data_IF_893168811321
#
_entry.id   IF_893168811321
#
_cell.length_a   1.000
_cell.length_b   1.000
_cell.length_c   1.000
_cell.angle_alpha   90.00
_cell.angle_beta   90.00
_cell.angle_gamma   90.00
#
_symmetry.space_group_name_H-M   'P 1'
#
loop_
_entity.id
_entity.type
_entity.pdbx_description
1 polymer ?
#
# COMPACT_ATOMS: atom_id res chain seq x y z
N UNK A 1 -1.34 23.67 -17.54
CA UNK A 1 -0.87 22.66 -16.53
C UNK A 1 0.48 22.82 -16.06
N UNK A 2 0.82 22.81 -14.83
CA UNK A 2 2.29 23.49 -14.14
C UNK A 2 2.40 21.88 -14.61
N UNK A 3 3.95 21.73 -15.06
CA UNK A 3 4.75 20.30 -14.93
C UNK A 3 5.00 19.82 -13.59
N UNK A 4 4.57 18.72 -13.37
CA UNK A 4 4.77 18.02 -12.10
C UNK A 4 6.42 17.95 -11.89
N UNK A 5 6.82 19.11 -11.01
CA UNK A 5 7.81 18.71 -10.18
C UNK A 5 8.44 17.24 -9.73
N UNK A 6 9.70 16.83 -10.56
CA UNK A 6 10.20 15.61 -10.24
C UNK A 6 11.54 15.68 -9.19
N UNK A 7 11.70 14.68 -8.30
CA UNK A 7 12.44 14.59 -7.71
C UNK A 7 13.25 12.79 -7.98
N UNK A 8 14.49 13.13 -8.05
CA UNK A 8 15.04 11.54 -8.02
C UNK A 8 15.46 11.24 -6.97
N UNK A 9 15.32 10.61 -5.66
CA UNK A 9 15.86 10.13 -4.82
C UNK A 9 16.85 9.21 -4.27
N UNK A 10 16.79 8.14 -5.50
CA UNK A 10 17.90 7.15 -5.65
C UNK A 10 18.88 7.55 -5.61
N UNK A 11 20.00 8.64 -6.32
CA UNK A 11 20.64 9.27 -6.02
C UNK A 11 21.51 10.02 -4.70
N UNK A 12 20.33 9.83 -3.66
CA UNK A 12 20.53 10.99 -2.37
C UNK A 12 20.76 9.80 -1.58
N UNK A 13 21.60 9.89 -0.11
CA UNK A 13 21.60 9.67 0.96
C UNK A 13 19.81 9.35 1.78
N UNK A 14 19.97 8.19 2.15
CA UNK A 14 18.57 7.58 2.49
C UNK A 14 17.96 8.58 3.50
N UNK A 15 18.35 9.10 4.61
CA UNK A 15 18.62 9.85 5.51
C UNK A 15 18.35 11.56 5.28
N UNK A 16 19.11 11.74 4.12
CA UNK A 16 18.52 13.20 3.23
C UNK A 16 17.37 13.04 2.62
N UNK A 17 16.87 12.38 2.20
CA UNK A 17 15.37 11.96 1.13
C UNK A 17 13.92 13.04 2.37
N UNK A 18 13.98 12.45 3.78
CA UNK A 18 12.94 13.40 3.89
C UNK A 18 13.13 14.50 4.46
N UNK A 19 14.27 15.72 4.63
CA UNK A 19 13.96 16.68 4.76
C UNK A 19 13.83 17.50 3.46
N UNK A 20 14.41 16.81 2.38
CA UNK A 20 14.45 17.29 1.01
C UNK A 20 12.81 17.21 1.27
N UNK A 21 12.40 15.93 1.16
CA UNK A 21 10.64 15.78 0.67
C UNK A 21 9.50 16.64 1.38
N UNK A 22 9.75 17.19 3.03
CA UNK A 22 9.44 17.97 3.77
C UNK A 22 9.42 19.42 3.10
N UNK A 23 10.43 19.37 2.98
CA UNK A 23 10.63 20.82 2.22
C UNK A 23 9.84 21.22 1.03
N UNK A 24 9.96 20.06 -0.12
CA UNK A 24 9.56 19.77 -1.56
C UNK A 24 7.95 20.60 -1.09
N UNK A 25 7.33 19.09 -0.12
CA UNK A 25 6.18 19.59 -0.13
C UNK A 25 5.32 20.71 0.64
N UNK A 26 6.11 21.54 1.24
CA UNK A 26 6.06 22.50 1.90
C UNK A 26 5.64 23.73 1.00
N UNK A 27 6.52 23.84 -0.10
CA UNK A 27 6.40 24.64 -1.24
C UNK A 27 5.46 24.58 -1.99
N UNK A 28 5.02 23.25 -2.43
CA UNK A 28 3.73 22.49 -3.35
C UNK A 28 2.32 23.41 -3.50
N UNK A 29 2.29 24.75 -4.60
CA UNK A 29 0.81 25.00 -4.26
C UNK A 29 -0.42 24.45 -4.32
N UNK A 30 -1.64 24.35 -4.14
CA UNK A 30 -2.75 23.73 -3.88
C UNK A 30 -3.03 23.39 -5.37
N UNK A 31 -3.05 22.06 -5.83
CA UNK A 31 -3.57 21.91 -7.28
C UNK A 31 -2.75 21.17 -7.74
N UNK A 32 -1.21 21.64 -7.37
CA UNK A 32 -0.09 21.29 -8.07
C UNK A 32 0.30 19.54 -7.48
N UNK A 33 1.00 18.70 -8.41
CA UNK A 33 2.05 17.90 -7.76
C UNK A 33 3.35 17.80 -7.93
N UNK A 34 3.64 16.83 -7.17
CA UNK A 34 5.31 16.65 -7.01
C UNK A 34 5.57 14.93 -6.94
N UNK A 35 6.09 14.84 -7.92
CA UNK A 35 6.74 13.25 -8.27
C UNK A 35 7.87 12.79 -7.89
N UNK A 36 7.78 11.90 -6.67
CA UNK A 36 9.49 11.21 -6.13
C UNK A 36 9.59 9.62 -6.60
N UNK A 37 11.05 9.64 -7.24
CA UNK A 37 11.20 8.63 -7.77
C UNK A 37 11.97 7.84 -6.80
N UNK A 38 12.07 6.73 -6.05
CA UNK A 38 12.93 5.87 -5.20
C UNK A 38 12.93 4.60 -5.70
N UNK A 39 14.09 4.08 -4.79
CA UNK A 39 14.41 2.51 -5.38
C UNK A 39 14.38 1.51 -4.43
N UNK A 40 12.52 1.89 -3.67
CA UNK A 40 12.30 0.93 -2.73
C UNK A 40 10.96 1.59 -2.51
N UNK A 41 9.92 0.11 -1.95
CA UNK A 41 8.45 0.96 -1.88
C UNK A 41 8.46 1.63 -0.97
N UNK A 42 7.47 3.17 -1.69
CA UNK A 42 7.54 4.39 -0.80
C UNK A 42 6.27 4.53 0.35
N UNK A 43 6.43 2.96 0.99
CA UNK A 43 4.67 2.56 2.02
C UNK A 43 5.54 3.47 3.15
N UNK A 44 6.41 3.57 3.78
CA UNK A 44 7.18 4.15 4.92
C UNK A 44 6.89 6.16 4.54
N UNK A 45 7.08 6.66 3.53
CA UNK A 45 7.41 7.47 2.85
C UNK A 45 5.55 8.28 3.04
N UNK A 46 4.90 7.76 2.32
CA UNK A 46 3.47 7.55 2.14
C UNK A 46 2.77 7.75 3.39
N UNK A 47 3.22 7.14 4.11
CA UNK A 47 2.92 6.99 6.05
C UNK A 47 3.14 8.34 6.59
N UNK A 48 4.66 8.48 6.33
CA UNK A 48 4.98 9.89 7.14
C UNK A 48 4.25 10.77 6.41
N UNK A 49 3.82 11.12 5.43
CA UNK A 49 3.24 12.40 4.61
C UNK A 49 1.93 12.67 5.21
N UNK A 50 1.28 11.42 5.46
CA UNK A 50 0.04 11.43 5.39
C UNK A 50 -0.20 11.07 6.93
N UNK A 51 0.90 10.96 8.20
CA UNK A 51 1.00 11.65 9.29
C UNK A 51 0.95 13.14 9.83
N UNK A 52 2.39 13.52 8.99
CA UNK A 52 2.80 15.00 9.25
C UNK A 52 1.86 16.32 8.58
N UNK A 53 0.65 15.68 7.47
CA UNK A 53 -0.09 16.38 6.55
C UNK A 53 -1.47 15.80 6.26
N UNK A 54 -1.91 15.66 7.52
CA UNK A 54 -3.39 14.90 7.36
C UNK A 54 -4.11 14.79 6.33
N UNK A 55 -4.52 14.53 5.49
CA UNK A 55 -5.81 14.91 4.69
C UNK A 55 -5.56 16.04 2.92
N UNK A 56 -4.28 16.21 3.26
CA UNK A 56 -3.26 17.58 2.64
C UNK A 56 -3.48 16.88 1.03
N UNK A 57 -2.50 15.83 0.90
CA UNK A 57 -1.86 14.84 -0.43
C UNK A 57 -3.07 13.71 -1.33
N UNK A 58 -3.54 13.81 -1.85
CA UNK A 58 -3.83 12.50 -2.74
C UNK A 58 -2.46 11.95 -3.03
N UNK A 59 -2.09 10.50 -2.80
CA UNK A 59 -0.64 9.85 -2.96
C UNK A 59 -1.31 8.52 -4.11
N UNK A 60 -0.69 8.40 -4.98
CA UNK A 60 -0.08 7.96 -6.04
C UNK A 60 0.77 7.07 -6.22
N UNK A 61 0.98 5.51 -5.86
CA UNK A 61 2.49 4.91 -5.83
C UNK A 61 2.14 3.90 -7.32
N UNK A 62 3.15 3.86 -8.11
CA UNK A 62 3.55 2.92 -9.16
C UNK A 62 4.74 2.50 -9.32
N UNK A 63 5.04 0.90 -9.01
CA UNK A 63 6.43 0.25 -9.69
C UNK A 63 6.46 0.59 -11.27
N UNK A 64 7.56 1.01 -11.87
CA UNK A 64 7.29 1.44 -12.72
C UNK A 64 8.82 0.45 -13.39
N UNK A 65 9.56 -0.12 -12.89
CA UNK A 65 10.68 -0.82 -13.18
C UNK A 65 11.48 -1.98 -11.81
N UNK A 66 11.80 -2.42 -12.20
CA UNK A 66 12.22 -3.39 -10.85
C UNK A 66 13.30 -2.48 -10.02
N UNK A 67 13.07 -2.15 -8.79
CA UNK A 67 13.29 -1.72 -7.87
C UNK A 67 12.85 0.03 -7.82
N UNK A 68 12.49 0.41 -9.30
CA UNK A 68 11.83 1.89 -9.49
C UNK A 68 10.51 2.11 -8.91
N UNK A 69 10.20 2.87 -8.37
CA UNK A 69 8.68 3.33 -7.52
C UNK A 69 8.79 4.90 -7.93
N UNK A 70 7.64 5.14 -8.74
CA UNK A 70 7.08 6.64 -8.95
C UNK A 70 6.05 6.79 -7.31
N UNK A 71 5.95 8.10 -6.94
CA UNK A 71 5.49 8.33 -5.50
C UNK A 71 4.53 9.73 -6.10
N UNK A 72 3.67 9.70 -6.44
CA UNK A 72 3.21 10.98 -6.87
C UNK A 72 2.01 11.51 -5.62
N UNK A 73 2.53 13.05 -5.56
CA UNK A 73 1.67 13.23 -4.38
C UNK A 73 1.38 14.71 -5.10
N UNK A 74 -0.41 14.73 -4.76
CA UNK A 74 -0.79 15.96 -5.18
C UNK A 74 -1.53 16.78 -4.20
N UNK A 75 -1.20 18.10 -4.18
CA UNK A 75 -2.08 18.83 -3.02
C UNK A 75 -3.56 18.61 -3.62
N UNK A 76 -4.10 18.50 -2.62
CA UNK A 76 -5.50 19.09 -2.69
C UNK A 76 -5.86 20.75 -2.81
N UNK A 77 -6.93 20.99 -3.80
CA UNK A 77 -8.13 22.45 -3.54
C UNK A 77 -9.26 21.80 -2.99
N UNK A 78 -9.31 22.36 -1.99
CA UNK A 78 -10.54 22.93 -1.01
C UNK A 78 -10.17 22.45 0.73
N UNK A 79 -11.10 22.73 1.54
CA UNK A 79 -11.29 22.81 2.64
C UNK A 79 -11.90 21.44 2.83
N UNK A 80 -12.17 20.62 3.87
CA UNK A 80 -12.81 19.78 4.48
C UNK A 80 -14.17 19.96 4.50
N UNK A 81 -15.27 19.84 4.37
CA UNK A 81 -16.96 20.18 4.47
C UNK A 81 -17.13 18.94 4.96
N UNK A 82 -17.14 17.88 5.07
CA UNK A 82 -17.52 16.75 6.32
C UNK A 82 -16.48 15.54 5.61
N UNK A 83 -15.80 15.22 7.19
CA UNK A 83 -14.60 14.30 7.15
C UNK A 83 -15.38 12.54 6.62
N UNK A 84 -16.55 12.20 6.77
CA UNK A 84 -16.58 11.19 6.68
C UNK A 84 -17.65 10.82 5.74
N UNK A 85 -18.02 11.43 4.41
CA UNK A 85 -18.58 11.87 3.56
C UNK A 85 -17.85 11.03 2.35
N UNK A 86 -18.55 9.88 1.51
CA UNK A 86 -18.55 9.00 0.72
C UNK A 86 -17.90 9.99 -0.52
N UNK A 87 -18.20 11.65 -1.12
CA UNK A 87 -17.11 12.21 -1.79
C UNK A 87 -16.39 12.66 -1.43
N UNK A 88 -15.84 12.83 -0.13
CA UNK A 88 -14.06 13.43 0.21
C UNK A 88 -13.56 12.18 0.46
N UNK A 89 -13.83 10.86 0.51
CA UNK A 89 -13.10 9.79 0.08
C UNK A 89 -13.32 9.25 -1.56
N UNK A 90 -13.62 9.52 -2.42
CA UNK A 90 -13.59 9.41 -3.48
C UNK A 90 -12.77 10.33 -3.64
N UNK A 91 -12.80 11.72 -3.97
CA UNK A 91 -11.78 13.13 -4.11
C UNK A 91 -10.07 12.50 -3.44
N UNK A 92 -9.95 11.49 -2.66
CA UNK A 92 -8.69 11.22 -2.51
C UNK A 92 -8.32 10.04 -2.79
N UNK A 93 -8.87 8.95 -3.54
CA UNK A 93 -8.83 8.11 -4.08
C UNK A 93 -8.27 8.32 -5.57
N UNK A 94 -7.31 8.21 -6.03
CA UNK A 94 -6.83 8.48 -7.46
C UNK A 94 -7.15 8.24 -8.67
N UNK A 95 -7.90 7.05 -9.00
CA UNK A 95 -8.85 6.90 -9.92
C UNK A 95 -10.37 7.79 -10.32
N UNK A 96 -10.62 8.64 -8.70
CA UNK A 96 -12.24 9.18 -8.81
C UNK A 96 -11.57 10.60 -8.93
N UNK A 97 -10.59 10.95 -8.00
CA UNK A 97 -9.98 12.22 -7.83
C UNK A 97 -9.68 12.66 -9.24
N UNK A 98 -9.47 12.64 -10.17
CA UNK A 98 -9.89 13.22 -11.26
C UNK A 98 -11.53 13.01 -12.17
N UNK A 99 -11.98 13.00 -11.55
CA UNK A 99 -13.74 13.32 -12.00
C UNK A 99 -14.20 14.03 -11.82
N UNK A 100 -15.15 14.40 -12.35
CA UNK A 100 -15.93 15.96 -12.18
C UNK A 100 -16.29 15.64 -10.66
N UNK A 101 -16.78 17.23 -10.32
CA UNK A 101 -17.67 17.21 -9.26
C UNK A 101 -19.19 15.98 -9.13
N UNK A 102 -20.00 16.57 -10.54
CA UNK A 102 -21.13 15.87 -10.65
C UNK A 102 -21.00 14.75 -11.06
N UNK A 103 -20.09 13.75 -11.78
CA UNK A 103 -19.53 12.63 -11.85
C UNK A 103 -19.55 11.75 -10.39
N UNK A 104 -18.96 12.28 -9.17
CA UNK A 104 -18.21 11.56 -8.11
C UNK A 104 -19.43 11.70 -7.26
N UNK A 105 -20.13 13.23 -7.39
CA UNK A 105 -22.24 12.97 -7.20
C UNK A 105 -22.73 11.52 -7.32
N UNK A 106 -22.47 11.27 -8.61
CA UNK A 106 -22.90 9.90 -8.68
C UNK A 106 -22.78 8.94 -8.12
N UNK A 107 -21.45 8.25 -8.38
CA UNK A 107 -20.77 7.72 -7.22
C UNK A 107 -21.27 7.67 -6.02
N UNK A 108 -21.21 8.88 -5.11
CA UNK A 108 -21.36 9.06 -4.26
C UNK A 108 -22.80 8.53 -3.56
N UNK A 109 -23.62 8.70 -4.39
CA UNK A 109 -24.92 8.53 -4.09
C UNK A 109 -25.46 6.85 -4.42
N UNK A 110 -24.56 6.12 -4.92
CA UNK A 110 -24.66 4.60 -5.17
C UNK A 110 -23.55 4.16 -4.02
N UNK A 111 -22.81 4.49 -3.20
CA UNK A 111 -22.04 4.22 -2.17
C UNK A 111 -22.54 3.59 -1.25
N UNK A 112 -22.22 2.41 -0.49
CA UNK A 112 -22.49 1.17 0.14
C UNK A 112 -21.79 0.73 1.14
N UNK A 113 -21.63 1.37 3.11
CA UNK A 113 -20.21 1.39 3.61
C UNK A 113 -20.77 -0.14 4.30
N UNK A 114 -19.39 -0.47 4.35
CA UNK A 114 -19.26 -1.44 5.41
C UNK A 114 -17.93 -1.64 6.02
N UNK A 115 -18.17 -1.66 7.45
CA UNK A 115 -17.12 -2.17 8.84
C UNK A 115 -16.40 -3.42 8.64
N UNK A 116 -15.70 -3.63 9.25
CA UNK A 116 -15.45 -5.04 9.96
C UNK A 116 -14.21 -4.69 11.04
N UNK A 117 -14.17 -5.97 11.61
CA UNK A 117 -12.75 -5.88 13.01
C UNK A 117 -12.39 -6.68 12.35
N UNK A 118 -11.14 -6.84 13.28
CA UNK A 118 -9.35 -7.71 12.97
C UNK A 118 -10.30 -9.07 12.80
N UNK A 119 -9.68 -10.13 11.68
CA UNK A 119 -9.76 -11.42 11.56
C UNK A 119 -11.46 -11.42 11.23
N UNK A 120 -12.15 -10.67 10.55
CA UNK A 120 -13.50 -11.11 10.04
C UNK A 120 -12.82 -10.84 8.71
N UNK A 121 -13.64 -11.33 7.47
CA UNK A 121 -13.74 -11.94 6.52
C UNK A 121 -14.49 -10.81 5.65
N UNK A 122 -14.55 -9.43 4.83
CA UNK A 122 -15.55 -8.70 4.59
C UNK A 122 -15.96 -9.47 2.88
N UNK A 123 -15.21 -10.12 2.59
CA UNK A 123 -15.58 -10.75 1.12
C UNK A 123 -14.91 -11.95 1.00
N UNK A 124 -15.88 -13.06 1.12
CA UNK A 124 -14.95 -14.35 0.69
C UNK A 124 -14.36 -15.05 -0.96
N UNK A 125 -13.58 -15.96 -0.80
CA UNK A 125 -13.16 -16.14 -1.97
C UNK A 125 -14.38 -16.97 -2.67
N UNK A 126 -14.11 -17.45 -3.89
CA UNK A 126 -14.93 -18.00 -4.95
C UNK A 126 -16.55 -17.37 -4.63
N UNK A 127 -16.77 -16.19 -4.53
CA UNK A 127 -17.93 -15.47 -4.75
C UNK A 127 -18.08 -14.62 -5.45
N UNK A 128 -18.97 -14.42 -6.22
CA UNK A 128 -19.59 -13.05 -6.94
C UNK A 128 -19.91 -12.20 -5.59
N UNK A 129 -19.11 -10.37 -5.86
CA UNK A 129 -18.99 -9.76 -5.34
C UNK A 129 -19.02 -8.54 -6.57
N UNK A 130 -20.37 -7.98 -6.76
CA UNK A 130 -20.07 -6.83 -7.96
C UNK A 130 -20.01 -5.26 -7.02
N UNK A 131 -18.50 -5.56 -6.92
CA UNK A 131 -18.35 -3.70 -6.33
C UNK A 131 -16.90 -3.81 -6.63
N UNK A 132 -16.84 -2.51 -6.55
CA UNK A 132 -15.42 -2.05 -6.65
C UNK A 132 -15.48 -1.05 -5.01
N UNK A 133 -14.23 -2.01 -3.85
CA UNK A 133 -14.11 -1.58 -2.76
C UNK A 133 -12.83 -0.70 -2.50
N UNK A 134 -13.19 0.23 -1.77
CA UNK A 134 -12.25 1.57 -1.08
C UNK A 134 -12.11 1.25 0.18
N UNK A 135 -10.99 1.23 0.48
CA UNK A 135 -10.84 1.27 1.84
C UNK A 135 -10.33 2.88 2.42
N UNK A 136 -11.23 3.02 3.30
CA UNK A 136 -11.23 4.37 3.76
C UNK A 136 -10.62 4.64 4.72
N UNK A 137 -10.53 3.57 5.63
CA UNK A 137 -9.99 3.74 7.33
C UNK A 137 -9.14 2.28 7.61
N UNK A 138 -8.54 1.91 8.04
CA UNK A 138 -7.82 0.50 8.43
C UNK A 138 -7.08 -0.08 7.38
N UNK A 139 -6.87 -1.21 7.38
CA UNK A 139 -6.09 -2.29 6.64
C UNK A 139 -6.57 -3.42 6.67
N UNK A 140 -7.20 -3.69 5.22
CA UNK A 140 -8.07 -5.16 4.70
C UNK A 140 -6.62 -5.70 3.86
N UNK A 141 -6.18 -7.16 3.99
CA UNK A 141 -5.59 -8.01 3.41
C UNK A 141 -5.92 -8.78 2.25
N UNK A 142 -5.60 -8.96 0.74
CA UNK A 142 -5.66 -10.16 0.39
C UNK A 142 -5.12 -11.24 1.04
N UNK A 143 -6.04 -12.48 1.16
CA UNK A 143 -5.39 -13.81 1.74
C UNK A 143 -6.25 -14.81 0.99
N UNK A 144 -5.15 -15.96 0.71
CA UNK A 144 -5.55 -17.23 0.46
C UNK A 144 -5.50 -18.25 1.38
N UNK A 145 -6.25 -19.27 1.63
CA UNK A 145 -6.05 -20.41 2.28
C UNK A 145 -7.36 -20.55 3.34
N UNK A 146 -7.29 -22.14 3.77
CA UNK A 146 -8.50 -22.27 4.55
C UNK A 146 -8.35 -22.50 6.13
N UNK A 147 -8.95 -21.24 7.25
CA UNK A 147 -8.71 -21.49 8.68
C UNK A 147 -7.07 -20.54 9.18
N UNK A 148 -7.17 -20.19 9.90
CA UNK A 148 -6.38 -18.99 10.98
C UNK A 148 -4.70 -19.44 10.64
N UNK A 149 -4.72 -20.60 10.89
CA UNK A 149 -3.28 -21.75 10.76
C UNK A 149 -2.56 -22.11 9.52
N UNK A 150 -3.59 -21.28 8.25
CA UNK A 150 -2.81 -21.60 7.07
C UNK A 150 -2.86 -20.25 6.18
N UNK A 151 -3.18 -19.56 6.61
CA UNK A 151 -3.84 -18.08 5.62
C UNK A 151 -2.50 -17.53 5.67
N UNK A 152 -2.51 -17.08 4.15
CA UNK A 152 -1.78 -16.56 3.57
C UNK A 152 -1.77 -15.19 2.78
N UNK A 153 -1.11 -14.12 3.60
CA UNK A 153 -1.47 -12.90 3.47
C UNK A 153 -0.93 -12.53 1.64
N UNK A 154 -1.48 -11.93 0.68
CA UNK A 154 -0.82 -11.91 -1.09
C UNK A 154 -0.40 -10.62 -0.70
N UNK A 155 -1.29 -9.77 -0.16
CA UNK A 155 -0.56 -8.23 0.11
C UNK A 155 -1.92 -7.48 0.88
N UNK A 156 -1.45 -6.44 1.40
CA UNK A 156 -2.25 -5.37 1.97
C UNK A 156 -2.67 -4.52 1.53
N UNK A 157 -3.95 -3.83 2.07
CA UNK A 157 -4.78 -2.74 1.04
C UNK A 157 -5.12 -1.79 1.98
N UNK A 158 -4.27 -0.13 1.38
CA UNK A 158 -4.58 0.90 2.59
C UNK A 158 -5.50 1.54 2.07
N UNK A 159 -5.93 2.76 3.10
CA UNK A 159 -6.80 4.34 2.85
C UNK A 159 -6.44 4.31 1.61
N UNK A 160 -7.21 4.67 0.81
CA UNK A 160 -7.89 4.86 -0.60
C UNK A 160 -6.88 4.29 -1.36
N UNK A 161 -7.07 3.30 -1.62
CA UNK A 161 -6.34 2.12 -2.26
C UNK A 161 -8.19 1.05 -2.64
N UNK A 162 -7.81 0.22 -3.30
CA UNK A 162 -9.08 -0.04 -4.70
C UNK A 162 -8.74 -1.66 -4.41
N UNK A 163 -10.00 -2.62 -4.30
CA UNK A 163 -10.14 -3.48 -4.56
C UNK A 163 -11.13 -4.30 -5.44
N UNK A 164 -11.45 -5.74 -5.74
CA UNK A 164 -12.23 -5.90 -6.76
C UNK A 164 -12.12 -5.31 -8.33
N UNK A 165 -11.14 -4.77 -8.41
CA UNK A 165 -11.17 -4.09 -9.66
C UNK A 165 -10.67 -5.37 -10.85
N UNK A 166 -9.85 -6.08 -10.58
CA UNK A 166 -9.80 -7.59 -11.58
C UNK A 166 -11.14 -8.08 -11.70
N UNK A 167 -11.69 -8.08 -11.14
CA UNK A 167 -13.09 -9.02 -11.03
C UNK A 167 -14.46 -8.40 -11.66
N UNK A 168 -13.79 -6.61 -11.64
CA UNK A 168 -15.02 -5.84 -12.65
C UNK A 168 -14.59 -5.63 -13.81
N UNK A 169 -13.39 -6.00 -14.42
CA UNK A 169 -13.14 -6.17 -16.00
C UNK A 169 -13.38 -7.38 -16.60
N UNK A 170 -13.19 -8.65 -16.13
CA UNK A 170 -13.73 -9.76 -16.55
C UNK A 170 -15.21 -10.62 -15.80
N UNK A 171 -15.37 -9.64 -14.99
CA UNK A 171 -17.17 -10.41 -14.00
C UNK A 171 -16.60 -11.25 -13.87
N UNK A 172 -15.37 -12.02 -13.26
CA UNK A 172 -15.16 -13.57 -12.61
C UNK A 172 -15.39 -13.20 -11.35
N UNK A 173 -15.19 -14.32 -10.39
CA UNK A 173 -15.47 -14.79 -9.02
C UNK A 173 -13.93 -13.98 -7.95
N UNK A 174 -14.80 -13.92 -7.00
CA UNK A 174 -13.35 -13.20 -5.89
C UNK A 174 -12.35 -14.51 -5.69
N UNK A 175 -10.74 -13.98 -6.30
CA UNK A 175 -9.96 -14.91 -6.10
C UNK A 175 -9.10 -15.20 -5.21
N UNK A 176 -9.48 -14.43 -4.25
CA UNK A 176 -9.33 -14.52 -2.73
C UNK A 176 -10.11 -14.16 -1.86
N UNK A 177 -10.54 -14.33 -0.23
CA UNK A 177 -10.48 -13.45 0.62
C UNK A 177 -9.97 -11.83 0.44
N UNK A 178 -11.05 -11.24 1.57
CA UNK A 178 -10.66 -10.09 1.53
C UNK A 178 -10.66 -9.74 3.30
N UNK A 179 -9.68 -9.63 4.04
CA UNK A 179 -10.04 -9.89 5.48
C UNK A 179 -9.48 -8.74 6.25
N UNK A 180 -10.12 -8.07 7.77
CA UNK A 180 -9.36 -7.15 7.96
C UNK A 180 -8.17 -7.37 8.89
N UNK A 181 -7.73 -6.22 8.50
CA UNK A 181 -5.83 -6.96 8.83
C UNK A 181 -5.82 -5.80 10.31
N UNK A 182 -6.50 -4.54 10.43
CA UNK A 182 -6.35 -3.46 11.78
C UNK A 182 -7.27 -3.98 12.53
N UNK A 183 -7.08 -3.57 13.53
CA UNK A 183 -8.52 -3.66 14.70
C UNK A 183 -9.81 -3.22 14.29
N UNK A 184 -10.21 -2.15 13.43
CA UNK A 184 -11.63 -1.88 12.68
C UNK A 184 -10.57 -1.56 11.32
N UNK A 185 -11.44 -1.80 10.30
CA UNK A 185 -11.15 -1.23 8.68
C UNK A 185 -12.95 -0.65 8.73
N UNK A 186 -12.68 0.77 7.25
CA UNK A 186 -13.90 1.23 6.87
C UNK A 186 -13.88 0.40 5.35
N UNK A 187 -14.60 0.31 4.78
CA UNK A 187 -14.71 0.05 3.73
C UNK A 187 -15.65 0.97 2.60
N UNK A 188 -15.95 1.22 1.62
CA UNK A 188 -16.39 2.05 0.63
C UNK A 188 -16.86 1.24 -0.82
N UNK A 189 -18.10 0.79 -0.95
CA UNK A 189 -17.96 0.05 -1.74
C UNK A 189 -18.93 0.76 -3.18
N UNK A 190 -18.67 0.74 -4.56
CA UNK A 190 -19.18 1.08 -5.63
C UNK A 190 -19.64 -0.04 -6.24
N UNK A 191 -21.15 0.10 -6.55
CA UNK A 191 -21.76 -1.02 -7.75
C UNK A 191 -20.88 -1.28 -9.28
N UNK A 192 -20.66 -2.26 -9.88
CA UNK A 192 -20.08 -1.98 -11.30
C UNK A 192 -21.06 -1.68 -12.04
N UNK A 193 -22.66 -1.22 -12.26
CA UNK A 193 -23.47 -1.00 -13.17
C UNK A 193 -22.71 0.79 -13.34
N UNK A 194 -22.73 1.19 -12.03
CA UNK A 194 -22.77 2.79 -11.66
C UNK A 194 -21.53 3.07 -12.42
N UNK A 195 -20.07 1.94 -12.02
CA UNK A 195 -18.77 2.76 -12.23
C UNK A 195 -18.91 2.26 -13.44
N UNK A 196 -19.65 1.40 -14.41
CA UNK A 196 -19.53 1.01 -16.05
C UNK A 196 -20.22 2.52 -16.65
N UNK A 197 -21.36 2.71 -16.22
CA UNK A 197 -22.09 3.60 -16.40
C UNK A 197 -20.73 5.20 -16.41
N UNK A 198 -20.55 5.07 -15.66
CA UNK A 198 -19.13 6.64 -15.53
C UNK A 198 -17.76 6.01 -16.22
N UNK A 199 -17.81 5.06 -15.71
CA UNK A 199 -16.48 4.57 -16.80
C UNK A 199 -17.17 4.95 -18.38
N UNK A 200 -17.92 4.39 -19.49
CA UNK A 200 -18.05 5.00 -20.33
C UNK A 200 -18.54 5.94 -21.15
N UNK A 201 -18.52 7.03 -19.97
CA UNK A 201 -18.96 8.50 -20.42
C UNK A 201 -17.36 9.50 -19.92
N UNK A 202 -16.81 8.60 -19.12
CA UNK A 202 -15.13 9.20 -18.68
C UNK A 202 -13.79 7.54 -18.60
N UNK A 203 -13.70 7.68 -19.96
CA UNK A 203 -12.76 6.58 -20.52
C UNK A 203 -11.04 6.73 -19.39
N UNK A 204 -10.72 7.63 -18.58
CA UNK A 204 -10.10 7.92 -18.06
C UNK A 204 -10.15 7.17 -16.79
N UNK A 205 -11.15 6.94 -16.20
CA UNK A 205 -11.39 5.98 -15.54
C UNK A 205 -11.15 4.45 -15.41
N UNK A 206 -11.65 4.35 -17.05
CA UNK A 206 -10.85 2.54 -17.44
C UNK A 206 -9.62 2.27 -16.96
N UNK A 207 -8.45 3.71 -17.78
CA UNK A 207 -7.60 3.54 -17.83
C UNK A 207 -6.67 3.75 -16.48
N UNK A 208 -7.02 4.33 -15.16
CA UNK A 208 -7.21 4.41 -14.47
C UNK A 208 -6.74 2.98 -13.40
N UNK A 209 -8.71 2.65 -13.07
CA UNK A 209 -8.41 1.02 -12.82
C UNK A 209 -7.53 0.17 -13.49
N UNK A 210 -7.22 0.04 -15.03
CA UNK A 210 -6.18 -0.84 -15.28
C UNK A 210 -5.16 -0.74 -15.06
N UNK A 211 -4.36 0.45 -14.57
CA UNK A 211 -3.19 0.89 -14.05
C UNK A 211 -3.25 0.13 -12.48
N UNK A 212 -4.11 0.27 -11.66
CA UNK A 212 -4.50 -0.03 -10.25
C UNK A 212 -3.78 -1.98 -10.42
N UNK A 213 -5.07 -2.34 -11.21
CA UNK A 213 -5.35 -3.97 -12.32
C UNK A 213 -3.37 -4.24 -12.15
N UNK A 214 -2.88 -3.56 -12.74
CA UNK A 214 -1.45 -3.95 -13.30
C UNK A 214 -0.50 -3.61 -12.67
N UNK A 215 -0.57 -2.68 -11.62
CA UNK A 215 0.50 -2.66 -10.07
C UNK A 215 -0.27 -3.71 -9.04
N UNK A 216 -1.11 -4.24 -9.32
CA UNK A 216 -1.37 -5.57 -8.58
C UNK A 216 -1.02 -6.54 -8.85
N UNK A 217 -0.48 -7.06 -10.35
CA UNK A 217 -0.31 -7.91 -10.96
C UNK A 217 1.07 -8.02 -10.86
N UNK A 218 1.90 -7.05 -10.74
CA UNK A 218 3.39 -6.78 -10.48
C UNK A 218 3.84 -7.21 -9.05
N UNK A 219 2.60 -6.99 -8.59
CA UNK A 219 2.99 -7.28 -6.56
C UNK A 219 2.84 -9.00 -6.36
N UNK A 220 1.79 -9.11 -7.04
CA UNK A 220 1.50 -10.61 -6.87
C UNK A 220 2.82 -11.55 -7.37
N UNK A 221 3.30 -10.99 -8.78
CA UNK A 221 3.92 -11.61 -9.64
C UNK A 221 5.36 -11.39 -8.65
N UNK A 222 5.95 -10.40 -7.49
CA UNK A 222 6.99 -10.38 -7.03
C UNK A 222 6.95 -11.54 -5.78
N UNK A 223 5.16 -11.32 -5.28
CA UNK A 223 4.96 -12.32 -3.76
C UNK A 223 5.05 -13.89 -4.59
N UNK A 224 5.38 -14.37 -5.77
CA UNK A 224 6.02 -15.48 -6.47
C UNK A 224 6.90 -15.53 -6.72
N UNK A 225 7.87 -14.37 -6.94
CA UNK A 225 9.18 -14.45 -7.51
C UNK A 225 10.03 -14.86 -6.46
N UNK A 226 9.60 -14.58 -5.05
CA UNK A 226 10.50 -14.86 -3.47
C UNK A 226 10.56 -15.97 -3.49
N UNK A 227 10.08 -16.98 -4.17
CA UNK A 227 10.64 -18.36 -4.09
C UNK A 227 11.61 -18.91 -4.79
N UNK A 228 12.77 -18.20 -5.41
CA UNK A 228 13.85 -19.12 -6.07
C UNK A 228 15.42 -17.95 -5.80
N UNK A 229 15.40 -16.33 -5.51
CA UNK A 229 16.21 -15.85 -6.04
C UNK A 229 17.29 -15.49 -4.84
N UNK A 230 17.00 -15.29 -3.26
CA UNK A 230 17.32 -14.81 -2.49
C UNK A 230 17.64 -16.02 -1.43
N UNK A 231 18.88 -16.09 -0.91
CA UNK A 231 18.53 -16.58 0.34
C UNK A 231 17.59 -16.29 1.51
N UNK A 232 17.66 -17.20 2.60
CA UNK A 232 16.44 -17.23 3.31
C UNK A 232 16.35 -15.58 4.48
N UNK A 233 17.93 -15.14 4.35
CA UNK A 233 17.76 -14.10 5.23
C UNK A 233 17.73 -12.74 4.41
N UNK A 234 18.11 -12.79 2.67
CA UNK A 234 17.59 -11.84 2.31
C UNK A 234 16.14 -11.81 1.81
N UNK A 235 15.14 -13.03 1.81
CA UNK A 235 14.02 -12.92 2.05
C UNK A 235 13.39 -12.13 3.04
N UNK A 236 13.87 -12.59 4.42
CA UNK A 236 12.88 -11.98 5.81
C UNK A 236 13.60 -10.55 5.31
N UNK A 237 14.99 -10.39 4.97
CA UNK A 237 15.43 -8.55 5.02
C UNK A 237 14.62 -7.54 4.25
N UNK A 238 14.21 -8.57 2.23
CA UNK A 238 13.53 -7.58 1.82
C UNK A 238 11.84 -7.96 2.42
N UNK A 239 11.25 -8.90 3.04
CA UNK A 239 9.95 -8.67 3.88
C UNK A 239 9.68 -7.63 4.89
N UNK A 240 10.95 -6.92 5.95
CA UNK A 240 10.98 -6.00 6.49
C UNK A 240 11.31 -4.71 5.93
N UNK A 241 12.29 -4.63 4.89
CA UNK A 241 12.31 -3.56 4.45
C UNK A 241 11.27 -2.51 4.40
N UNK A 242 9.90 -2.88 3.44
CA UNK A 242 9.14 -1.67 3.49
C UNK A 242 8.29 -0.97 4.58
N UNK A 243 9.15 -1.61 6.08
CA UNK A 243 8.80 -0.81 6.94
C UNK A 243 9.57 -0.51 7.74
N UNK A 244 10.89 -0.47 7.23
CA UNK A 244 11.62 0.33 7.88
C UNK A 244 11.77 2.44 7.51
N UNK A 245 12.17 2.61 8.68
CA UNK A 245 12.19 4.12 8.54
C UNK A 245 13.51 4.82 7.17
N UNK A 246 12.98 5.39 6.90
CA UNK A 246 14.13 6.12 5.29
C UNK A 246 15.39 7.17 6.67
N UNK A 247 15.84 6.43 7.90
CA UNK A 247 16.86 7.34 9.01
C UNK A 247 17.93 6.71 9.10
N UNK A 248 19.41 6.97 9.55
CA UNK A 248 20.07 6.27 9.33
C UNK A 248 20.05 5.65 10.86
N UNK A 249 20.78 4.44 10.55
CA UNK A 249 20.94 3.33 11.69
C UNK A 249 20.21 2.71 12.64
N UNK A 250 20.00 2.29 13.31
CA UNK A 250 19.14 1.49 14.53
C UNK A 250 18.10 2.33 14.66
N UNK A 251 16.53 2.73 13.96
CA UNK A 251 16.32 3.46 14.09
C UNK A 251 14.33 2.59 14.74
N UNK A 252 13.40 3.14 14.84
CA UNK A 252 12.06 2.99 15.19
C UNK A 252 11.49 2.74 14.22
N UNK A 253 11.20 1.26 13.71
CA UNK A 253 10.54 0.59 12.56
C UNK A 253 9.07 1.51 12.83
N UNK A 254 8.18 0.81 11.28
CA UNK A 254 6.76 1.84 11.05
C UNK A 254 5.76 1.06 12.01
N UNK A 255 4.72 1.65 12.87
CA UNK A 255 4.01 1.53 13.65
C UNK A 255 3.36 0.07 13.28
N UNK A 256 3.13 0.09 11.51
CA UNK A 256 2.50 -1.47 11.04
C UNK A 256 2.96 -2.47 11.71
N UNK A 257 4.33 -2.18 11.49
CA UNK A 257 5.26 -3.22 11.94
C UNK A 257 5.11 -4.41 12.54
N UNK A 258 4.73 -3.78 14.01
CA UNK A 258 4.42 -4.25 15.45
C UNK A 258 3.01 -4.87 15.50
N UNK A 259 2.16 -5.18 14.47
CA UNK A 259 1.28 -5.78 14.16
C UNK A 259 1.48 -7.12 13.59
N UNK A 260 2.18 -7.37 13.01
CA UNK A 260 3.07 -8.38 12.12
C UNK A 260 3.43 -9.43 12.81
N UNK A 261 2.71 -10.59 12.80
CA UNK A 261 3.54 -12.01 13.38
C UNK A 261 4.83 -12.39 12.89
N UNK A 262 5.66 -13.13 13.24
CA UNK A 262 6.64 -14.37 13.06
C UNK A 262 6.13 -14.91 11.84
N UNK A 263 4.86 -15.68 12.10
CA UNK A 263 4.29 -16.58 10.96
C UNK A 263 3.51 -16.05 9.69
N UNK A 264 3.58 -14.55 10.03
CA UNK A 264 3.21 -13.88 8.72
C UNK A 264 4.57 -13.30 7.90
N UNK A 265 5.67 -12.87 8.93
CA UNK A 265 6.70 -12.49 8.36
C UNK A 265 7.50 -13.94 7.33
N UNK A 266 7.43 -15.12 8.07
CA UNK A 266 7.21 -16.14 7.43
C UNK A 266 6.70 -16.76 6.30
N UNK A 267 5.42 -16.47 5.97
CA UNK A 267 4.60 -17.39 4.68
C UNK A 267 5.25 -15.93 3.68
N UNK A 268 5.14 -14.85 4.28
CA UNK A 268 5.62 -13.44 3.29
C UNK A 268 7.75 -13.98 2.49
N UNK A 269 8.10 -14.41 3.15
CA UNK A 269 9.53 -14.61 3.17
C UNK A 269 9.43 -16.19 1.83
N UNK A 270 8.59 -16.80 2.20
CA UNK A 270 8.21 -17.96 1.60
C UNK A 270 9.19 -18.97 2.41
N UNK A 271 8.86 -19.23 3.17
CA UNK A 271 9.62 -19.65 4.84
C UNK A 271 8.60 -20.81 5.85
N UNK A 272 8.97 -21.29 6.52
CA UNK A 272 8.26 -21.47 7.94
C UNK A 272 8.95 -20.96 8.95
N UNK A 273 8.16 -20.84 9.92
CA UNK A 273 8.32 -20.01 11.48
C UNK A 273 9.68 -20.17 12.22
N UNK A 274 10.10 -21.63 12.61
CA UNK A 274 11.09 -21.81 12.74
C UNK A 274 12.21 -21.47 12.07
N UNK A 275 12.32 -21.13 11.22
CA UNK A 275 13.46 -21.05 10.10
C UNK A 275 13.06 -19.13 9.94
N UNK A 276 12.59 -18.39 9.37
CA UNK A 276 12.44 -17.46 9.99
C UNK A 276 12.78 -16.71 11.28
N UNK A 277 12.22 -17.36 12.43
CA UNK A 277 13.02 -17.28 13.47
C UNK A 277 14.50 -17.34 13.65
N UNK A 278 14.73 -18.12 13.38
CA UNK A 278 16.51 -18.17 13.13
C UNK A 278 17.08 -16.67 11.82
N UNK A 279 16.29 -16.90 10.52
CA UNK A 279 16.94 -15.71 10.23
C UNK A 279 16.72 -14.03 10.53
N UNK A 280 15.72 -13.94 11.69
CA UNK A 280 15.63 -12.82 12.52
C UNK A 280 16.28 -12.50 13.38
N UNK A 281 16.70 -13.83 14.22
CA UNK A 281 17.96 -13.88 14.78
C UNK A 281 19.28 -13.32 14.51
N UNK A 282 19.39 -13.75 13.25
CA UNK A 282 20.81 -13.84 12.29
C UNK A 282 21.02 -12.06 11.70
N UNK A 283 19.32 -11.74 11.21
CA UNK A 283 19.75 -10.13 11.56
C UNK A 283 19.54 -8.89 12.80
N UNK A 284 19.13 -9.85 13.94
CA UNK A 284 19.83 -8.96 14.74
C UNK A 284 21.09 -9.21 14.96
N UNK A 285 21.76 -9.99 15.03
CA UNK A 285 23.57 -10.24 15.31
C UNK A 285 23.94 -9.57 14.29
N UNK A 286 23.57 -9.31 13.51
CA UNK A 286 23.85 -7.66 12.48
C UNK A 286 23.51 -6.70 12.60
N UNK A 287 23.02 -6.26 13.55
CA UNK A 287 22.16 -4.97 14.11
C UNK A 287 21.77 -4.52 13.21
N UNK A 288 20.99 -5.42 12.07
CA UNK A 288 19.48 -4.82 11.09
C UNK A 288 18.41 -4.73 11.55
N UNK A 289 18.27 -5.02 12.85
CA UNK A 289 16.56 -5.09 13.95
C UNK A 289 17.48 -5.23 15.21
N UNK A 290 16.04 -4.47 16.27
CA UNK A 290 16.30 -4.88 17.44
C UNK A 290 14.63 -5.63 17.55
N UNK A 291 14.32 -6.23 18.49
CA UNK A 291 13.45 -6.60 19.19
C UNK A 291 13.04 -5.98 20.76
N UNK A 292 12.15 -5.51 21.13
CA UNK A 292 11.48 -5.33 22.23
C UNK A 292 10.46 -6.45 22.39
N UNK A 293 10.05 -6.83 23.88
CA UNK A 293 9.39 -7.35 24.41
C UNK A 293 8.80 -9.11 23.62
N UNK A 294 9.78 -9.20 22.51
CA UNK A 294 9.36 -10.14 21.63
C UNK A 294 8.82 -9.89 19.86
N UNK A 295 9.02 -8.59 20.34
CA UNK A 295 8.27 -7.48 18.90
C UNK A 295 9.54 -7.03 18.08
N UNK A 296 9.76 -6.96 16.72
CA UNK A 296 10.38 -6.28 15.81
C UNK A 296 10.16 -4.71 16.02
N UNK A 297 10.63 -3.79 16.63
CA UNK A 297 10.92 -2.46 17.16
C UNK A 297 11.78 -1.25 16.29
N UNK A 298 12.90 -2.08 15.94
CA UNK A 298 13.95 -1.13 15.62
C UNK A 298 14.15 -1.60 13.53
N UNK A 299 14.69 -1.20 13.20
CA UNK A 299 15.30 -1.60 11.73
C UNK A 299 16.33 -0.91 11.28
N UNK A 300 17.29 -1.11 10.80
CA UNK A 300 18.42 -0.53 10.43
C UNK A 300 18.67 -0.80 8.13
N UNK A 301 17.66 0.04 7.45
CA UNK A 301 17.53 -0.18 6.54
C UNK A 301 18.40 -0.26 5.62
N UNK A 302 19.88 0.59 5.96
CA UNK A 302 21.21 0.29 4.75
C UNK A 302 21.48 -1.20 4.87
N UNK A 303 21.34 -1.73 6.39
CA UNK A 303 22.01 -2.97 6.44
C UNK A 303 20.47 -4.41 5.57
N UNK A 304 19.50 -3.51 5.57
CA UNK A 304 18.40 -4.56 5.05
C UNK A 304 18.52 -4.63 3.54
N UNK A 305 19.24 -3.31 2.99
CA UNK A 305 19.71 -3.35 1.70
C UNK A 305 20.65 -3.90 1.30
N UNK A 306 22.00 -3.84 1.84
CA UNK A 306 23.14 -4.70 1.73
C UNK A 306 22.70 -6.16 1.82
N UNK A 307 22.02 -6.50 2.08
CA UNK A 307 21.99 -8.16 2.54
C UNK A 307 20.62 -8.76 1.32
N UNK A 308 19.89 -7.62 0.81
CA UNK A 308 19.31 -7.83 -0.40
C UNK A 308 20.25 -7.87 -1.61
N UNK A 309 21.36 -6.74 -1.74
CA UNK A 309 22.04 -6.96 -3.04
C UNK A 309 23.49 -7.75 -3.09
N UNK A 310 23.45 -8.03 -2.16
CA UNK A 310 25.12 -8.88 -1.61
C UNK A 310 24.94 -10.02 -2.39
N UNK A 311 23.53 -10.61 -2.87
CA UNK A 311 23.16 -12.00 -3.48
C UNK A 311 22.58 -11.84 -5.25
N UNK A 312 22.84 -10.42 -5.85
CA UNK A 312 22.53 -10.23 -7.41
C UNK A 312 23.89 -10.14 -8.07
#
# INVERSE_FOLDING_TARGET
>A
MVQPAEIDLRGLPVWERPELVRKALDRLPSGASLTLITDAEPRALSSRVTQDRPERFIIETRRVANRIWQLRLTHRSGEATDRNSASQHLSRCPPFAALDAGVRAELTAAAVWQTGRRGQTLVAENVDWPFIGMVTEGIVARANGGGRERERILYEIFPYELFGVAEYFDRGLKMARIAVFSKTAHVLKLPWDVVSRVAARYPELTNALGIVMAQRVRLLADALGVQGSLPILGRIARVLLPYAMPERGLVPASVALSTITQSQIAAAGGTVKEVAARAIADLESRSALRREHGHIRYLDREVLLELIQDVS
#
